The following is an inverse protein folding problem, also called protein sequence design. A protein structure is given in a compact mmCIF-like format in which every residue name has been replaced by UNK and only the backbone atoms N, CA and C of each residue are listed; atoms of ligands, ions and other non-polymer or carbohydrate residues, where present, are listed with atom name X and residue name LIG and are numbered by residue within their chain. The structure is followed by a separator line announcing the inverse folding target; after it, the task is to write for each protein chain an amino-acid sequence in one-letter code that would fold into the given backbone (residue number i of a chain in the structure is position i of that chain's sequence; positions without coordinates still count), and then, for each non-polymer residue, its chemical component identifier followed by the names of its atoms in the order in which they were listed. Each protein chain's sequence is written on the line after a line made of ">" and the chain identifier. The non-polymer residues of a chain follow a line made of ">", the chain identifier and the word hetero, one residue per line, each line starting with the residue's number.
data_IF_424483926559
#
_entry.id   IF_424483926559
#
_cell.length_a   1.000
_cell.length_b   1.000
_cell.length_c   1.000
_cell.angle_alpha   90.00
_cell.angle_beta   90.00
_cell.angle_gamma   90.00
#
_symmetry.space_group_name_H-M   'P 1'
#
loop_
_entity.id
_entity.type
_entity.pdbx_description
1 polymer ?
#
# COMPACT_ATOMS: atom_id res chain seq x y z
N UNK A 1 -12.69 -0.09 4.01
CA UNK A 1 -10.74 0.13 4.58
C UNK A 1 -10.78 -1.38 5.21
N UNK A 2 -10.20 -2.05 4.95
CA UNK A 2 -9.58 -3.69 5.54
C UNK A 2 -8.83 -3.17 6.88
N UNK A 3 -8.85 -3.87 7.55
CA UNK A 3 -7.62 -4.03 8.85
C UNK A 3 -6.62 -4.63 8.69
N UNK A 4 -5.36 -4.93 9.33
CA UNK A 4 -4.39 -5.63 8.77
C UNK A 4 -4.71 -7.30 9.23
N UNK A 5 -5.33 -7.18 10.64
CA UNK A 5 -5.75 -8.77 11.43
C UNK A 5 -7.53 -9.07 10.00
N UNK A 6 -8.13 -8.50 9.58
CA UNK A 6 -9.14 -8.96 8.44
C UNK A 6 -8.21 -9.26 6.96
N UNK A 7 -7.47 -8.78 6.89
CA UNK A 7 -6.48 -9.00 5.54
C UNK A 7 -5.99 -10.41 5.83
N UNK A 8 -5.23 -10.58 6.82
CA UNK A 8 -4.59 -12.25 7.12
C UNK A 8 -5.79 -12.91 7.30
N UNK A 9 -7.04 -12.57 7.89
CA UNK A 9 -7.90 -14.00 8.49
C UNK A 9 -8.12 -14.13 6.88
N UNK A 10 -8.32 -13.18 5.88
CA UNK A 10 -8.89 -13.49 4.63
C UNK A 10 -7.48 -14.19 3.88
N UNK A 11 -6.42 -14.03 3.57
CA UNK A 11 -5.32 -14.55 3.10
C UNK A 11 -5.10 -15.79 3.69
N UNK A 12 -5.53 -16.55 5.10
CA UNK A 12 -5.53 -17.85 5.57
C UNK A 12 -6.76 -19.29 5.06
N UNK A 13 -7.54 -17.89 4.98
CA UNK A 13 -9.01 -18.69 4.50
C UNK A 13 -9.47 -19.16 3.17
N UNK A 14 -8.69 -17.95 2.11
CA UNK A 14 -8.95 -18.13 0.96
C UNK A 14 -7.99 -18.72 0.35
N UNK A 15 -8.37 -19.56 -1.09
CA UNK A 15 -7.14 -19.54 -1.51
C UNK A 15 -6.98 -17.92 -2.68
N UNK A 16 -5.70 -18.28 -3.13
CA UNK A 16 -5.25 -16.80 -4.28
C UNK A 16 -6.30 -16.20 -5.05
N UNK A 17 -6.84 -16.99 -6.15
CA UNK A 17 -7.65 -16.70 -6.74
C UNK A 17 -9.07 -16.02 -6.42
N UNK A 18 -9.08 -16.28 -5.17
CA UNK A 18 -10.51 -15.82 -4.58
C UNK A 18 -10.42 -14.66 -3.83
N UNK A 19 -8.92 -14.80 -3.29
CA UNK A 19 -8.79 -13.70 -2.13
C UNK A 19 -7.89 -12.14 -3.47
N UNK A 20 -7.48 -12.65 -4.86
CA UNK A 20 -7.27 -11.59 -5.62
C UNK A 20 -8.73 -11.16 -6.05
N UNK A 21 -10.17 -11.96 -6.53
CA UNK A 21 -11.25 -11.23 -6.86
C UNK A 21 -11.90 -10.49 -5.55
N UNK A 22 -11.20 -10.69 -4.33
CA UNK A 22 -11.97 -9.85 -3.29
C UNK A 22 -11.24 -8.91 -3.40
N UNK A 23 -9.96 -8.52 -2.98
CA UNK A 23 -9.18 -7.08 -3.04
C UNK A 23 -9.01 -6.69 -4.10
N UNK A 24 -9.14 -7.05 -5.40
CA UNK A 24 -8.75 -6.78 -6.70
C UNK A 24 -7.13 -7.14 -6.90
N UNK A 25 -6.37 -6.26 -8.03
CA UNK A 25 -5.18 -6.69 -8.68
C UNK A 25 -3.89 -6.11 -7.91
N UNK A 26 -4.29 -4.86 -6.80
CA UNK A 26 -3.35 -4.54 -5.86
C UNK A 26 -4.21 -4.22 -4.58
N UNK A 27 -3.16 -3.98 -3.83
CA UNK A 27 -2.95 -3.55 -2.12
C UNK A 27 -2.18 -2.44 -1.84
N UNK A 28 -3.08 -1.41 -1.51
CA UNK A 28 -2.25 -0.20 -1.00
C UNK A 28 -2.05 -0.28 0.60
N UNK A 29 -0.81 -0.43 1.32
CA UNK A 29 -0.74 -1.05 2.42
C UNK A 29 -0.52 0.62 3.58
N UNK A 30 -0.99 1.82 4.50
CA UNK A 30 -0.83 2.70 5.21
C UNK A 30 0.53 2.39 5.71
N UNK A 31 1.44 3.22 5.80
CA UNK A 31 2.64 2.99 6.63
C UNK A 31 2.01 4.00 7.87
N UNK A 32 2.49 3.47 9.11
CA UNK A 32 2.52 3.97 10.17
C UNK A 32 2.80 5.54 10.33
N UNK A 33 2.31 7.00 10.07
CA UNK A 33 2.51 8.19 10.75
C UNK A 33 4.12 8.05 11.11
N UNK A 34 5.15 8.34 10.43
CA UNK A 34 6.49 8.65 11.21
C UNK A 34 6.94 9.09 12.64
N UNK A 35 6.13 9.35 13.60
CA UNK A 35 6.22 9.43 14.79
C UNK A 35 6.74 8.14 15.65
N UNK A 36 6.27 6.98 14.58
CA UNK A 36 6.49 5.90 15.38
C UNK A 36 7.84 5.18 14.76
N UNK A 37 8.21 5.54 13.87
CA UNK A 37 9.25 5.52 13.25
C UNK A 37 10.69 5.90 13.55
N UNK A 38 11.33 7.10 14.32
CA UNK A 38 12.00 7.30 14.90
C UNK A 38 13.59 6.12 15.39
N UNK A 39 12.99 5.01 15.49
CA UNK A 39 13.97 3.76 15.44
C UNK A 39 14.35 3.30 13.58
N UNK A 40 13.23 3.45 12.87
CA UNK A 40 13.73 2.78 11.59
C UNK A 40 13.94 3.88 10.35
N UNK A 41 14.47 5.23 11.24
CA UNK A 41 15.19 6.13 10.29
C UNK A 41 16.53 7.09 10.99
N UNK A 42 17.03 6.28 10.88
CA UNK A 42 18.66 6.69 10.67
C UNK A 42 18.43 6.78 9.17
N UNK A 43 19.29 7.81 8.93
CA UNK A 43 18.78 8.42 7.69
C UNK A 43 20.58 7.55 7.29
N UNK A 44 20.38 7.14 5.63
CA UNK A 44 22.09 7.03 4.86
C UNK A 44 22.39 5.28 4.85
N UNK A 45 20.85 4.55 4.37
CA UNK A 45 21.02 3.33 3.68
C UNK A 45 20.38 3.18 2.59
N UNK A 46 20.08 3.28 1.12
CA UNK A 46 18.86 2.20 0.50
C UNK A 46 18.75 1.13 1.57
N UNK A 47 17.42 1.31 2.23
CA UNK A 47 17.83 -0.34 2.41
C UNK A 47 17.16 -1.76 1.59
N UNK A 48 17.82 -2.12 1.46
CA UNK A 48 18.07 -3.40 0.69
C UNK A 48 16.78 -3.87 0.44
N UNK A 49 16.30 -4.57 -0.46
CA UNK A 49 14.43 -4.97 -0.88
C UNK A 49 13.93 -6.38 -0.09
N UNK A 50 15.25 -7.45 0.83
CA UNK A 50 15.13 -7.89 1.60
C UNK A 50 14.64 -7.14 3.12
N UNK A 51 15.31 -6.08 3.64
CA UNK A 51 14.66 -5.39 4.44
C UNK A 51 14.05 -4.28 4.98
N UNK A 52 13.29 -3.96 3.84
CA UNK A 52 12.09 -3.31 3.22
C UNK A 52 10.66 -4.48 3.49
N UNK A 53 11.12 -5.71 3.25
CA UNK A 53 10.56 -6.87 3.23
C UNK A 53 10.20 -7.72 4.46
N UNK A 54 11.39 -7.67 5.12
CA UNK A 54 11.14 -8.22 6.92
C UNK A 54 10.38 -7.20 7.33
N UNK A 55 10.45 -5.90 7.17
CA UNK A 55 10.07 -4.26 8.21
C UNK A 55 8.25 -3.96 7.69
N UNK A 56 8.43 -4.63 6.67
CA UNK A 56 6.91 -4.82 5.86
C UNK A 56 5.91 -5.91 6.81
N UNK A 57 6.99 -7.07 6.75
CA UNK A 57 6.53 -8.11 7.21
C UNK A 57 6.02 -8.22 8.77
N UNK A 58 7.25 -7.50 9.20
CA UNK A 58 7.19 -7.46 10.81
C UNK A 58 5.69 -6.51 10.86
N UNK A 59 5.84 -5.17 10.16
CA UNK A 59 4.46 -3.97 10.57
C UNK A 59 2.95 -4.91 10.39
N UNK A 60 3.23 -5.73 9.07
CA UNK A 60 2.02 -6.70 9.08
C UNK A 60 1.46 -7.55 10.02
N UNK A 61 2.43 -8.01 11.05
CA UNK A 61 2.75 -9.15 11.89
C UNK A 61 1.98 -8.18 13.27
N UNK A 62 2.77 -7.35 13.68
CA UNK A 62 2.67 -6.49 14.69
C UNK A 62 1.75 -5.46 14.95
N UNK A 63 1.26 -4.94 14.07
CA UNK A 63 -0.05 -3.87 13.79
C UNK A 63 -1.29 -4.19 13.44
N UNK A 64 -1.86 -4.67 14.21
CA UNK A 64 -3.01 -4.85 13.52
C UNK A 64 -4.23 -4.09 13.20
N UNK A 65 -3.96 -2.30 13.63
CA UNK A 65 -4.75 -1.38 13.66
C UNK A 65 -4.35 -0.63 11.93
N UNK A 66 -3.00 -0.98 10.83
CA UNK A 66 -3.16 -0.46 9.93
C UNK A 66 -3.79 -0.49 8.89
N UNK A 67 -4.36 0.65 8.16
CA UNK A 67 -5.40 0.80 7.34
C UNK A 67 -4.74 0.38 5.91
N UNK A 68 -5.61 -0.39 5.76
CA UNK A 68 -5.37 -1.36 3.94
C UNK A 68 -6.34 -0.49 2.98
N UNK A 69 -5.96 0.38 2.08
CA UNK A 69 -6.58 0.66 1.23
C UNK A 69 -6.63 -0.28 -0.20
N UNK A 70 -7.65 -1.16 -0.23
CA UNK A 70 -7.14 -2.22 -1.51
C UNK A 70 -8.25 -1.53 -2.68
N UNK A 71 -8.55 -1.81 -3.87
CA UNK A 71 -9.19 -1.34 -5.01
C UNK A 71 -10.32 -2.48 -5.01
N UNK A 72 -11.11 -2.15 -3.93
CA UNK A 72 -12.46 -3.51 -4.26
C UNK A 72 -12.29 -4.11 -5.33
N UNK A 73 -12.79 -5.29 -6.12
CA UNK A 73 -12.87 -5.77 -6.96
C UNK A 73 -13.71 -4.98 -8.22
N UNK A 74 -12.96 -4.30 -8.85
CA UNK A 74 -12.95 -3.18 -10.01
C UNK A 74 -14.58 -2.91 -9.41
N UNK A 75 -14.35 -1.51 -8.72
CA UNK A 75 -15.21 -0.18 -9.12
C UNK A 75 -15.31 -0.58 -11.27
N UNK A 76 -16.45 -0.38 -11.45
CA UNK A 76 -16.72 -0.36 -12.99
C UNK A 76 -15.71 0.63 -13.61
N UNK A 77 -14.38 1.01 -12.80
CA UNK A 77 -13.79 1.93 -13.65
C UNK A 77 -11.85 1.51 -13.20
N UNK A 78 -10.98 0.69 -13.98
CA UNK A 78 -9.56 0.91 -13.61
C UNK A 78 -9.21 2.10 -13.08
N UNK A 79 -9.46 2.54 -11.87
CA UNK A 79 -9.08 3.93 -11.75
C UNK A 79 -9.17 4.27 -9.79
N UNK A 80 -7.80 4.73 -9.05
CA UNK A 80 -7.94 4.55 -8.35
C UNK A 80 -7.89 6.35 -7.67
N UNK A 81 -8.96 7.04 -7.01
CA UNK A 81 -8.33 8.59 -6.73
C UNK A 81 -7.91 8.33 -5.64
N UNK A 82 -6.72 9.36 -5.26
CA UNK A 82 -6.46 9.21 -3.95
C UNK A 82 -6.27 11.00 -3.07
N UNK A 83 -7.02 11.79 -2.39
CA UNK A 83 -7.37 12.84 -1.89
C UNK A 83 -8.15 12.55 -0.43
N UNK A 84 -7.92 13.75 -0.26
CA UNK A 84 -8.52 14.38 1.45
C UNK A 84 -10.05 14.53 1.06
N UNK A 85 -10.61 14.65 -0.13
CA UNK A 85 -12.32 14.63 -0.15
C UNK A 85 -12.66 13.38 0.01
N UNK A 86 -14.41 13.33 0.30
CA UNK A 86 -14.81 12.21 0.96
C UNK A 86 -15.23 11.34 -0.57
N UNK A 87 -14.44 11.91 -1.50
CA UNK A 87 -15.59 11.27 -2.74
C UNK A 87 -14.20 11.20 -3.79
N UNK A 88 -13.19 10.63 -3.33
CA UNK A 88 -11.70 10.15 -3.97
C UNK A 88 -12.27 8.43 -2.94
N UNK A 89 -11.69 7.88 -3.72
CA UNK A 89 -12.02 6.47 -3.98
C UNK A 89 -10.76 5.57 -2.68
N UNK A 90 -9.92 6.30 -2.53
CA UNK A 90 -9.17 6.43 -0.91
C UNK A 90 -9.02 8.20 -0.64
N UNK A 91 -9.92 8.06 0.22
CA UNK A 91 -9.95 9.26 1.25
C UNK A 91 -8.95 9.18 2.62
N UNK A 92 -7.86 9.92 2.66
CA UNK A 92 -6.62 10.22 3.00
C UNK A 92 -6.91 11.88 3.87
N UNK A 93 -7.21 11.06 5.32
CA UNK A 93 -7.37 12.64 6.06
C UNK A 93 -6.00 13.08 7.16
N UNK A 94 -5.04 13.71 6.22
CA UNK A 94 -4.07 14.48 6.48
C UNK A 94 -3.37 15.69 5.83
N UNK A 95 -3.58 16.64 6.27
CA UNK A 95 -3.15 18.08 6.19
C UNK A 95 -2.27 18.49 5.01
N UNK A 96 -1.25 17.40 4.86
CA UNK A 96 -0.35 17.34 3.56
C UNK A 96 -0.78 16.97 2.82
N UNK A 97 -2.05 16.26 2.74
CA UNK A 97 -3.00 15.54 1.30
C UNK A 97 -4.01 16.59 0.87
N UNK A 98 -3.53 17.03 -0.64
CA UNK A 98 -4.60 17.58 -1.03
C UNK A 98 -6.00 17.06 -1.29
N UNK A 99 -6.39 18.08 -1.69
CA UNK A 99 -8.34 17.40 -1.84
C UNK A 99 -8.23 16.40 -2.87
N UNK A 100 -7.85 16.48 -3.94
CA UNK A 100 -7.37 15.66 -4.77
C UNK A 100 -6.03 15.77 -5.20
N UNK A 101 -5.42 14.50 -4.92
CA UNK A 101 -3.70 14.94 -4.80
C UNK A 101 -2.93 13.92 -6.33
N UNK A 102 -3.69 12.46 -6.11
CA UNK A 102 -2.97 11.55 -7.29
C UNK A 102 -4.10 10.70 -7.47
N UNK A 103 -3.67 10.09 -8.79
CA UNK A 103 -4.72 9.18 -9.09
C UNK A 103 -3.38 7.44 -9.76
N UNK A 104 -4.34 6.34 -9.57
CA UNK A 104 -3.69 4.88 -10.35
C UNK A 104 -4.88 4.74 -11.08
N UNK A 105 -3.96 4.35 -11.83
CA UNK A 105 -4.91 3.46 -12.92
C UNK A 105 -4.22 2.05 -13.49
N UNK A 106 -4.82 1.08 -13.86
CA UNK A 106 -4.92 0.01 -13.41
C UNK A 106 -4.95 -1.10 -14.95
N UNK A 107 -4.19 -1.29 -15.83
CA UNK A 107 -4.03 -1.74 -17.15
C UNK A 107 -4.35 -2.99 -16.98
N UNK A 108 -5.75 -3.98 -17.35
CA UNK A 108 -5.53 -4.95 -17.16
C UNK A 108 -5.13 -6.29 -18.08
N UNK A 109 -4.94 -6.08 -19.65
CA UNK A 109 -4.28 -6.74 -20.27
C UNK A 109 -2.57 -6.57 -20.25
N UNK A 110 -1.88 -5.60 -19.41
CA UNK A 110 -0.44 -5.49 -19.37
C UNK A 110 -0.21 -5.79 -18.03
N UNK A 111 -1.65 -5.81 -17.32
CA UNK A 111 -1.09 -6.39 -15.67
C UNK A 111 -0.18 -5.17 -14.69
N UNK A 112 -0.46 -3.89 -15.36
CA UNK A 112 0.42 -2.69 -14.92
C UNK A 112 -0.37 -1.67 -14.13
N UNK A 113 0.74 -0.89 -13.02
CA UNK A 113 -0.74 -0.29 -12.50
C UNK A 113 0.35 1.43 -13.07
N UNK A 114 0.06 2.30 -13.06
CA UNK A 114 0.29 3.84 -13.12
C UNK A 114 -0.04 4.51 -11.84
N UNK A 115 0.58 5.45 -11.84
CA UNK A 115 0.35 6.84 -10.77
C UNK A 115 0.49 7.86 -11.39
N UNK A 116 -0.13 8.55 -11.21
CA UNK A 116 0.03 10.41 -11.64
C UNK A 116 -0.59 11.19 -10.39
N UNK A 117 0.46 12.61 -10.32
CA UNK A 117 0.24 13.28 -9.30
C UNK A 117 -0.62 14.20 -10.38
N UNK A 118 -1.78 14.72 -9.62
CA UNK A 118 -2.74 15.73 -10.01
C UNK A 118 -2.49 17.18 -9.56
N UNK A 119 -1.26 17.82 -9.18
CA UNK A 119 -1.31 18.65 -9.33
C UNK A 119 -1.27 19.50 -7.66
N UNK A 120 -0.86 18.49 -6.58
CA UNK A 120 -0.85 18.29 -5.22
C UNK A 120 0.09 19.48 -4.67
N UNK A 121 -0.09 19.93 -3.32
CA UNK A 121 0.93 21.07 -2.78
C UNK A 121 1.93 20.58 -2.48
N UNK A 122 2.19 19.03 -1.68
CA UNK A 122 3.58 18.72 -1.15
C UNK A 122 4.13 17.51 -2.39
N UNK A 123 3.31 17.39 -3.43
CA UNK A 123 4.36 16.11 -4.25
C UNK A 123 3.31 14.99 -3.95
N UNK A 124 4.11 14.22 -5.20
CA UNK A 124 3.43 12.61 -4.86
C UNK A 124 5.15 12.50 -5.57
N UNK A 125 5.68 11.19 -4.42
CA UNK A 125 6.79 10.23 -4.45
C UNK A 125 6.80 9.08 -4.68
N UNK A 126 7.55 8.28 -5.45
CA UNK A 126 7.96 6.81 -5.45
C UNK A 126 9.45 6.54 -5.14
N UNK A 127 9.51 5.58 -4.43
CA UNK A 127 10.68 5.57 -3.93
C UNK A 127 11.52 6.55 -3.25
N UNK A 128 11.18 7.35 -2.61
CA UNK A 128 11.48 8.72 -2.35
C UNK A 128 11.81 9.62 -3.39
N UNK A 129 11.51 9.45 -4.81
CA UNK A 129 11.79 10.20 -6.15
C UNK A 129 10.24 11.05 -6.22
N UNK A 130 10.46 12.57 -6.55
CA UNK A 130 9.59 13.17 -7.23
C UNK A 130 8.90 12.54 -8.53
N UNK A 131 7.42 12.51 -8.36
CA UNK A 131 6.79 12.40 -10.22
C UNK A 131 7.04 13.38 -10.77
N UNK A 132 7.57 15.10 -10.47
CA UNK A 132 7.35 15.57 -10.80
C UNK A 132 6.11 16.26 -12.04
N UNK A 133 4.73 15.74 -11.63
CA UNK A 133 3.90 15.92 -12.76
C UNK A 133 3.54 14.87 -13.71
N UNK A 134 5.06 13.87 -13.95
CA UNK A 134 4.49 12.49 -14.94
C UNK A 134 4.26 11.97 -14.04
N UNK A 135 3.72 10.72 -14.85
CA UNK A 135 2.95 9.11 -14.65
C UNK A 135 4.39 7.95 -14.83
N UNK A 136 4.29 7.45 -13.68
CA UNK A 136 5.01 6.66 -13.29
C UNK A 136 4.31 5.05 -13.46
N UNK A 137 5.14 3.99 -13.55
CA UNK A 137 4.76 2.45 -13.34
C UNK A 137 4.83 2.69 -12.00
N UNK A 138 4.49 1.65 -11.32
CA UNK A 138 4.17 1.12 -9.68
C UNK A 138 4.83 -0.23 -10.30
N UNK A 139 5.89 -0.74 -9.26
CA UNK A 139 6.27 -1.97 -9.36
C UNK A 139 6.07 -2.57 -7.34
N UNK A 140 5.80 -4.08 -7.85
CA UNK A 140 5.31 -4.54 -6.58
C UNK A 140 6.50 -4.25 -5.27
N UNK A 141 6.33 -4.07 -4.58
CA UNK A 141 7.44 -3.09 -2.88
C UNK A 141 7.40 -2.07 -2.81
N UNK A 142 7.19 -1.27 -4.07
CA UNK A 142 7.12 0.12 -4.39
C UNK A 142 6.70 1.00 -3.20
N UNK A 143 7.18 2.03 -2.62
CA UNK A 143 6.54 3.07 -1.93
C UNK A 143 6.16 4.20 -2.22
N UNK A 144 4.69 4.39 -2.17
CA UNK A 144 4.31 5.60 -2.69
C UNK A 144 3.87 6.16 -1.62
N UNK A 145 4.19 7.82 -1.68
CA UNK A 145 4.37 8.94 -0.77
C UNK A 145 3.43 9.65 -1.60
N UNK A 146 2.34 10.03 -0.99
CA UNK A 146 0.80 11.15 -0.78
C UNK A 146 1.43 12.21 0.00
N UNK A 147 1.70 13.12 0.02
CA UNK A 147 2.07 14.55 0.64
C UNK A 147 3.42 13.68 1.92
N UNK A 148 2.50 13.30 2.97
CA UNK A 148 3.88 13.24 4.46
C UNK A 148 3.03 11.53 4.28
N UNK A 149 1.98 11.18 3.82
CA UNK A 149 1.37 9.93 4.07
C UNK A 149 2.23 8.69 2.81
N UNK A 150 2.61 7.74 3.65
CA UNK A 150 3.24 6.54 2.71
C UNK A 150 2.42 5.45 2.71
N UNK A 151 2.68 4.69 1.58
CA UNK A 151 1.96 3.51 1.18
C UNK A 151 2.69 2.70 0.88
N UNK A 152 3.07 1.27 0.82
CA UNK A 152 3.40 0.00 -0.28
C UNK A 152 2.16 -0.46 -0.49
N UNK A 153 2.74 -0.10 -1.98
CA UNK A 153 1.87 -1.18 -3.04
C UNK A 153 2.76 -2.67 -3.40
N UNK A 154 1.59 -3.53 -3.04
CA UNK A 154 1.45 -4.64 -3.19
C UNK A 154 0.84 -5.01 -4.28
N UNK A 155 1.17 -6.20 -5.10
CA UNK A 155 -0.02 -7.16 -5.81
C UNK A 155 -0.69 -7.78 -5.05
N UNK A 156 -1.50 -8.56 -5.40
CA UNK A 156 -2.77 -9.08 -4.59
C UNK A 156 -1.77 -10.43 -4.45
N UNK A 157 -1.27 -11.15 -5.48
CA UNK A 157 -1.02 -12.37 -5.45
C UNK A 157 0.60 -12.29 -4.50
N UNK A 158 1.42 -11.49 -4.35
CA UNK A 158 2.60 -11.00 -3.62
C UNK A 158 1.88 -11.13 -2.20
N UNK A 159 0.96 -10.10 -1.81
CA UNK A 159 0.38 -10.24 -0.95
C UNK A 159 -0.49 -11.33 0.17
N UNK A 160 -1.02 -11.90 -1.10
CA UNK A 160 -1.30 -13.41 -0.82
C UNK A 160 -0.44 -14.20 -0.04
N UNK A 161 1.15 -14.54 -0.67
CA UNK A 161 2.02 -15.59 -0.53
C UNK A 161 3.12 -15.04 0.36
N UNK A 162 2.82 -13.85 0.56
CA UNK A 162 3.73 -12.73 1.99
C UNK A 162 2.97 -13.51 3.25
N UNK A 163 1.02 -13.38 3.17
CA UNK A 163 0.52 -13.55 4.21
C UNK A 163 0.87 -15.11 5.05
N UNK A 164 0.69 -16.28 3.68
CA UNK A 164 0.85 -17.55 3.92
C UNK A 164 2.26 -17.73 4.41
N UNK A 165 3.53 -16.85 3.97
CA UNK A 165 4.58 -17.32 4.52
C UNK A 165 4.64 -16.69 6.35
N UNK A 166 4.32 -15.72 6.39
CA UNK A 166 4.48 -15.01 7.44
C UNK A 166 3.36 -16.26 8.56
N UNK A 167 2.65 -16.81 8.19
CA UNK A 167 1.73 -17.95 9.08
C UNK A 167 2.99 -18.60 9.32
N UNK A 168 3.57 -19.55 8.39
CA UNK A 168 4.37 -20.61 8.48
C UNK A 168 5.97 -20.56 8.90
N UNK A 169 6.12 -19.08 9.22
CA UNK A 169 7.56 -18.68 10.18
C UNK A 169 7.02 -18.41 11.65
N UNK A 170 6.02 -18.55 12.02
CA UNK A 170 5.07 -18.17 13.41
C UNK A 170 5.48 -16.78 13.85
N UNK A 171 5.70 -15.67 12.48
CA UNK A 171 5.31 -14.06 13.53
C UNK A 171 3.78 -13.94 13.54
N UNK A 172 3.08 -14.85 13.21
CA UNK A 172 1.41 -14.09 13.43
C UNK A 172 1.55 -15.29 15.21
N UNK A 173 2.19 -15.73 15.81
CA UNK A 173 1.71 -16.29 17.63
C UNK A 173 2.08 -15.33 18.88
N UNK A 174 3.18 -14.50 17.96
CA UNK A 174 3.69 -13.40 19.06
C UNK A 174 2.34 -12.74 19.87
N UNK A 175 0.85 -13.28 20.33
CA UNK A 175 0.45 -12.91 21.17
C UNK A 175 0.86 -12.81 22.38
N UNK A 176 1.07 -12.14 23.25
CA UNK A 176 1.86 -11.77 24.62
C UNK A 176 1.59 -10.28 25.32
#
# INVERSE_FOLDING_TARGET
>A
MLSVQELRALGAALPSSAFQRQLGPFALIQRPPSEASAAVLAPTRMAAPSEIEQGMLSLLFEFEHLRVATLPPLAATDRLRIGRRMDCDLVVDDASVSKMHAELRWNEAEQRCTVQDLGSTNGTFLNARSLAGREAVLRDGDILSVGNVQFWYLLTRTLHERLRAGEATGLGSRSG
#
